data_IF_609725283272
#
_entry.id   IF_609725283272
#
_cell.length_a   1.000
_cell.length_b   1.000
_cell.length_c   1.000
_cell.angle_alpha   90.00
_cell.angle_beta   90.00
_cell.angle_gamma   90.00
#
_symmetry.space_group_name_H-M   'P 1'
#
loop_
_entity.id
_entity.type
_entity.pdbx_description
1 polymer ?
#
# COMPACT_ATOMS: atom_id res chain seq x y z
N UNK A 1 -12.60 -61.32 28.78
CA UNK A 1 -12.10 -59.91 27.96
C UNK A 1 -11.52 -59.10 28.27
N UNK A 2 -11.23 -58.24 26.70
CA UNK A 2 -9.70 -57.68 26.26
C UNK A 2 -10.06 -56.56 26.50
N UNK A 3 -9.82 -55.44 27.95
CA UNK A 3 -10.06 -54.19 27.68
C UNK A 3 -8.91 -53.24 26.46
N UNK A 4 -8.83 -52.15 25.69
CA UNK A 4 -7.56 -52.08 24.74
C UNK A 4 -8.13 -50.02 25.19
N UNK A 5 -7.19 -49.89 25.66
CA UNK A 5 -6.82 -48.11 26.40
C UNK A 5 -6.08 -47.75 24.96
N UNK A 6 -6.98 -46.45 24.69
CA UNK A 6 -6.66 -45.02 23.69
C UNK A 6 -5.52 -44.44 24.61
N UNK A 7 -4.47 -43.70 23.76
CA UNK A 7 -3.97 -43.48 24.39
C UNK A 7 -4.32 -41.64 24.41
N UNK A 8 -4.05 -40.55 25.30
CA UNK A 8 -4.62 -39.17 25.61
C UNK A 8 -4.26 -38.41 24.11
N UNK A 9 -5.61 -37.83 23.77
CA UNK A 9 -5.07 -37.03 22.22
C UNK A 9 -4.27 -35.97 22.35
N UNK A 10 -2.55 -35.62 22.38
CA UNK A 10 -2.44 -34.46 22.40
C UNK A 10 -2.80 -32.97 21.27
N UNK A 11 -2.61 -32.09 21.56
CA UNK A 11 -3.07 -30.91 20.97
C UNK A 11 -2.38 -31.10 19.82
N UNK A 12 -1.55 -31.35 19.17
CA UNK A 12 -0.48 -31.80 18.46
C UNK A 12 -1.23 -32.58 17.10
N UNK A 13 -1.76 -33.32 17.85
CA UNK A 13 -2.42 -34.76 16.92
C UNK A 13 -4.16 -34.53 17.38
N UNK A 14 -4.26 -33.82 17.78
CA UNK A 14 -5.98 -33.78 17.57
C UNK A 14 -6.89 -32.49 16.68
N UNK A 15 -7.83 -33.35 15.38
CA UNK A 15 -7.81 -32.03 14.60
C UNK A 15 -8.98 -31.32 15.42
N UNK A 16 -9.62 -31.56 16.44
CA UNK A 16 -10.38 -30.48 16.85
C UNK A 16 -9.48 -29.40 17.94
N UNK A 17 -8.24 -29.61 18.31
CA UNK A 17 -6.91 -28.90 18.78
C UNK A 17 -6.42 -27.86 17.94
N UNK A 18 -6.21 -28.63 16.13
CA UNK A 18 -5.97 -27.96 15.68
C UNK A 18 -6.68 -26.64 15.10
N UNK A 19 -8.31 -26.99 14.21
CA UNK A 19 -9.16 -25.93 14.52
C UNK A 19 -9.35 -24.59 15.24
N UNK A 20 -8.97 -25.30 17.03
CA UNK A 20 -8.80 -24.28 17.94
C UNK A 20 -7.61 -23.56 18.23
N UNK A 21 -6.88 -23.40 17.23
CA UNK A 21 -5.86 -22.83 17.34
C UNK A 21 -5.76 -21.85 16.61
N UNK A 22 -5.85 -20.52 17.22
CA UNK A 22 -6.54 -19.07 16.97
C UNK A 22 -5.72 -19.15 15.58
N UNK A 23 -6.12 -18.46 14.73
CA UNK A 23 -5.37 -17.90 13.49
C UNK A 23 -4.85 -16.43 14.42
N UNK A 24 -3.64 -16.29 14.13
CA UNK A 24 -3.41 -14.73 14.45
C UNK A 24 -3.81 -13.98 13.39
N UNK A 25 -4.53 -13.21 13.97
CA UNK A 25 -4.72 -11.84 13.39
C UNK A 25 -3.83 -10.87 13.24
N UNK A 26 -3.16 -11.15 11.98
CA UNK A 26 -1.75 -10.60 11.72
C UNK A 26 -1.88 -9.10 11.88
N UNK A 27 -3.11 -7.95 11.22
CA UNK A 27 -3.18 -6.38 11.70
C UNK A 27 -4.44 -6.41 11.73
N UNK A 28 -5.02 -5.51 12.67
CA UNK A 28 -6.18 -4.88 12.26
C UNK A 28 -6.45 -4.15 11.23
N UNK A 29 -7.00 -3.95 10.62
CA UNK A 29 -7.15 -2.89 9.37
C UNK A 29 -7.63 -1.73 9.87
N UNK A 30 -7.46 -0.95 10.56
CA UNK A 30 -7.16 0.22 11.25
C UNK A 30 -6.26 0.94 12.21
N UNK A 31 -5.38 -0.23 12.49
CA UNK A 31 -3.75 0.25 12.36
C UNK A 31 -3.05 0.60 11.73
N UNK A 32 -3.35 2.65 11.69
CA UNK A 32 -2.16 3.09 10.31
C UNK A 32 -0.84 3.34 10.94
N UNK A 33 -0.29 1.51 10.80
CA UNK A 33 1.32 1.81 11.05
C UNK A 33 1.64 1.84 10.08
N UNK A 34 1.76 3.26 9.04
CA UNK A 34 2.39 3.19 7.94
C UNK A 34 3.42 3.92 7.98
N UNK A 35 4.58 3.32 6.92
CA UNK A 35 5.66 3.92 6.75
C UNK A 35 5.54 5.50 6.40
N UNK A 36 6.09 6.23 7.60
CA UNK A 36 6.19 7.44 7.72
C UNK A 36 6.49 8.74 6.17
N UNK A 37 6.90 7.88 4.87
CA UNK A 37 7.29 8.45 4.16
C UNK A 37 5.79 8.66 2.71
N UNK A 38 5.45 7.04 2.87
CA UNK A 38 3.93 7.23 2.30
C UNK A 38 2.98 8.58 2.71
N UNK A 39 3.23 8.85 4.17
CA UNK A 39 2.62 9.86 4.85
C UNK A 39 2.32 10.88 4.10
N UNK A 40 4.12 11.19 3.84
CA UNK A 40 3.75 12.50 3.13
C UNK A 40 3.48 12.86 1.53
N UNK A 41 3.48 11.56 1.02
CA UNK A 41 3.02 11.79 -0.27
C UNK A 41 1.74 11.74 -0.69
N UNK A 42 0.90 11.31 0.58
CA UNK A 42 -0.45 10.83 0.87
C UNK A 42 -1.15 12.87 1.30
N UNK A 43 -0.23 12.96 2.07
CA UNK A 43 -0.82 14.85 2.46
C UNK A 43 -0.49 15.48 1.55
N UNK A 44 0.93 15.20 0.51
CA UNK A 44 1.05 16.21 -0.36
C UNK A 44 -0.09 16.28 -1.35
N UNK A 45 -0.14 15.31 -1.84
CA UNK A 45 -1.37 14.71 -2.77
C UNK A 45 -3.04 14.92 -2.60
N UNK A 46 -3.44 14.82 -1.17
CA UNK A 46 -4.58 15.11 -0.86
C UNK A 46 -4.96 16.91 -0.70
N UNK A 47 -3.45 17.83 -0.50
CA UNK A 47 -3.19 19.31 -0.36
C UNK A 47 -3.67 19.62 -1.68
N UNK A 48 -2.97 18.92 -2.87
CA UNK A 48 -2.75 19.10 -4.10
C UNK A 48 -5.09 18.66 -4.97
N UNK A 49 -5.04 17.91 -4.61
CA UNK A 49 -6.50 17.38 -4.34
C UNK A 49 -7.71 18.43 -3.67
N UNK A 50 -7.11 19.17 -3.11
CA UNK A 50 -8.21 20.05 -2.17
C UNK A 50 -8.08 21.46 -3.20
N UNK A 51 -7.12 21.79 -3.57
CA UNK A 51 -6.95 22.77 -4.08
C UNK A 51 -7.02 22.54 -5.71
N UNK A 52 -7.16 21.43 -6.13
CA UNK A 52 -7.42 21.46 -7.70
C UNK A 52 -8.57 20.20 -8.18
N UNK A 53 -8.85 19.78 -7.03
CA UNK A 53 -10.29 18.45 -7.48
C UNK A 53 -9.64 17.57 -8.13
N UNK A 54 -10.62 17.36 -9.24
CA UNK A 54 -10.81 16.05 -9.67
C UNK A 54 -9.30 16.34 -10.89
N UNK A 55 -8.80 17.69 -11.10
CA UNK A 55 -8.02 17.67 -12.24
C UNK A 55 -6.65 17.88 -11.45
N UNK A 56 -6.85 17.96 -10.14
CA UNK A 56 -5.35 17.11 -9.49
C UNK A 56 -3.76 16.00 -9.98
N UNK A 57 -4.72 15.06 -10.65
CA UNK A 57 -3.78 14.40 -11.01
C UNK A 57 -3.25 14.92 -12.34
N UNK A 58 -3.97 15.66 -13.40
CA UNK A 58 -3.25 15.97 -14.16
C UNK A 58 -2.37 17.22 -13.87
N UNK A 59 -2.67 18.02 -13.13
CA UNK A 59 -1.72 19.17 -12.41
C UNK A 59 -0.33 18.38 -12.27
N UNK A 60 -0.70 17.33 -10.96
CA UNK A 60 0.77 16.85 -10.92
C UNK A 60 1.91 16.38 -11.84
N UNK A 61 0.57 15.43 -13.41
CA UNK A 61 1.46 15.15 -14.55
C UNK A 61 2.32 16.10 -15.01
N UNK A 62 1.55 17.35 -15.40
CA UNK A 62 2.06 18.53 -16.22
C UNK A 62 3.61 19.39 -15.08
N UNK A 63 3.26 19.07 -13.74
CA UNK A 63 4.63 19.37 -13.17
C UNK A 63 5.81 18.51 -13.07
N UNK A 64 5.68 17.35 -13.29
CA UNK A 64 6.23 16.03 -13.58
C UNK A 64 6.88 16.43 -14.95
N UNK A 65 6.28 16.72 -15.87
CA UNK A 65 6.67 16.52 -17.47
C UNK A 65 7.54 17.95 -17.44
N UNK A 66 7.13 18.88 -16.78
CA UNK A 66 8.11 20.35 -16.72
C UNK A 66 9.17 20.35 -15.69
N UNK A 67 9.12 19.33 -14.61
CA UNK A 67 10.54 18.61 -14.37
C UNK A 67 11.51 17.71 -14.97
N UNK A 68 11.12 16.90 -15.58
CA UNK A 68 11.28 16.28 -16.83
C UNK A 68 12.16 16.65 -17.86
N UNK A 69 11.38 17.89 -18.40
CA UNK A 69 11.93 18.74 -19.25
C UNK A 69 12.89 20.09 -18.58
N UNK A 70 13.09 20.50 -17.68
CA UNK A 70 14.29 21.29 -16.79
C UNK A 70 15.39 20.14 -16.35
N UNK A 71 15.54 19.10 -16.37
CA UNK A 71 16.47 17.85 -15.83
C UNK A 71 16.75 17.91 -14.46
N UNK A 72 15.50 18.46 -13.97
CA UNK A 72 15.21 18.16 -12.37
C UNK A 72 14.67 17.04 -11.94
N UNK A 73 15.45 15.97 -11.85
CA UNK A 73 15.08 14.47 -11.40
C UNK A 73 13.96 14.54 -9.94
N UNK A 74 14.64 15.37 -8.89
CA UNK A 74 14.41 14.86 -7.74
C UNK A 74 12.94 15.79 -7.28
N UNK A 75 12.42 16.67 -8.62
CA UNK A 75 11.44 17.31 -8.72
C UNK A 75 10.11 16.47 -9.15
N UNK A 76 10.79 15.76 -10.52
CA UNK A 76 10.22 14.82 -11.25
C UNK A 76 9.68 13.99 -10.28
N UNK A 77 10.29 12.85 -9.76
CA UNK A 77 10.11 11.76 -8.85
C UNK A 77 9.00 12.18 -7.72
N UNK A 78 9.33 13.31 -6.99
CA UNK A 78 8.20 14.32 -6.18
C UNK A 78 6.88 13.74 -7.10
N UNK A 79 6.60 15.05 -7.91
CA UNK A 79 5.29 15.09 -8.61
C UNK A 79 5.03 13.65 -9.19
N UNK A 80 5.75 12.81 -9.27
CA UNK A 80 5.38 11.73 -10.17
C UNK A 80 4.87 10.55 -9.17
N UNK A 81 5.59 10.71 -7.79
CA UNK A 81 4.94 10.32 -6.86
C UNK A 81 3.72 10.43 -6.12
N UNK A 82 3.37 11.93 -6.45
CA UNK A 82 2.12 12.77 -6.12
C UNK A 82 1.23 11.93 -6.70
N UNK A 83 1.12 12.62 -8.54
CA UNK A 83 0.80 11.53 -9.32
C UNK A 83 0.37 10.51 -8.93
N UNK A 84 1.08 9.33 -8.78
CA UNK A 84 1.02 7.68 -8.33
C UNK A 84 -0.36 7.77 -7.26
N UNK A 85 -0.05 8.10 -6.35
CA UNK A 85 -0.76 8.30 -5.10
C UNK A 85 -2.39 8.98 -5.51
N UNK A 86 -2.80 9.68 -6.36
CA UNK A 86 -4.16 10.13 -6.75
C UNK A 86 -4.49 9.34 -7.97
N UNK A 87 -3.69 9.51 -9.63
CA UNK A 87 -3.98 8.40 -10.32
C UNK A 87 -2.42 7.13 -11.02
N UNK A 88 -2.62 6.21 -10.00
CA UNK A 88 -1.50 5.23 -10.40
C UNK A 88 -1.14 5.11 -12.00
N UNK A 89 -2.58 4.98 -12.86
CA UNK A 89 -2.50 4.82 -14.20
C UNK A 89 -1.69 5.75 -15.38
N UNK A 90 -1.99 7.20 -14.72
CA UNK A 90 -1.32 7.97 -15.62
C UNK A 90 -0.02 8.42 -15.02
N UNK A 91 0.39 8.05 -13.51
CA UNK A 91 1.92 7.89 -13.31
C UNK A 91 2.36 6.50 -14.05
N UNK A 92 2.05 5.57 -14.57
CA UNK A 92 3.26 4.86 -15.19
C UNK A 92 2.94 5.23 -16.53
N UNK A 93 2.11 5.81 -17.20
CA UNK A 93 1.87 6.60 -18.79
C UNK A 93 3.04 7.03 -18.80
N UNK A 94 2.94 8.35 -17.90
CA UNK A 94 3.97 9.23 -17.48
C UNK A 94 5.85 8.93 -17.34
N UNK A 95 5.45 7.47 -16.64
CA UNK A 95 7.23 7.43 -16.39
C UNK A 95 7.22 6.36 -17.57
N UNK A 96 6.56 6.01 -18.09
CA UNK A 96 6.61 5.15 -19.74
C UNK A 96 7.49 6.12 -20.75
N UNK A 97 6.69 7.54 -20.99
CA UNK A 97 6.72 8.20 -21.93
C UNK A 97 8.29 9.45 -21.59
N UNK A 98 9.35 9.38 -20.23
CA UNK A 98 9.74 9.76 -19.65
C UNK A 98 11.61 8.72 -19.51
N UNK A 99 11.23 7.81 -19.99
CA UNK A 99 12.30 6.41 -19.56
C UNK A 99 13.14 6.70 -20.80
#
# INVERSE_FOLDING_TARGET
MTVQFAAARTAATSPLARAFVRRRVEHVANDNDINGNEDLLLRAALRHFAQHGLAAASEARKQAEAAFFSGDRQNYDWWLGVCRTLDRRMAEEIARSTA
#
